data_IF_748051062638
#
_entry.id   IF_748051062638
#
_cell.length_a   1.000
_cell.length_b   1.000
_cell.length_c   1.000
_cell.angle_alpha   90.00
_cell.angle_beta   90.00
_cell.angle_gamma   90.00
#
_symmetry.space_group_name_H-M   'P 1'
#
loop_
_entity.id
_entity.type
_entity.pdbx_description
1 polymer ?
#
# COMPACT_ATOMS: atom_id res chain seq x y z
N UNK A 1 10.36 -21.78 6.25
CA UNK A 1 9.23 -21.17 6.56
C UNK A 1 8.50 -20.36 5.46
N UNK A 2 7.27 -21.13 5.35
CA UNK A 2 6.03 -21.02 4.31
C UNK A 2 4.90 -20.38 5.10
N UNK A 3 4.31 -19.23 4.10
CA UNK A 3 2.85 -19.14 4.73
C UNK A 3 1.54 -19.10 3.16
N UNK A 4 0.76 -18.81 3.39
CA UNK A 4 -0.13 -18.86 3.05
C UNK A 4 -1.13 -17.38 3.81
N UNK A 5 -2.06 -16.83 2.78
CA UNK A 5 -2.85 -15.44 2.74
C UNK A 5 -3.92 -15.70 1.94
N UNK A 6 -5.26 -14.84 2.45
CA UNK A 6 -6.59 -14.72 2.12
C UNK A 6 -7.34 -13.62 2.51
N UNK A 7 -7.68 -13.08 1.66
CA UNK A 7 -8.19 -11.84 1.43
C UNK A 7 -7.77 -11.21 -0.36
N UNK A 8 -9.50 -10.40 -0.61
CA UNK A 8 -9.85 -9.84 -1.73
C UNK A 8 -10.67 -8.48 -1.74
N UNK A 9 -11.61 -8.97 -0.66
CA UNK A 9 -12.40 -7.38 -0.35
C UNK A 9 -12.54 -7.50 0.70
N UNK A 10 -13.06 -5.96 1.49
CA UNK A 10 -12.85 -6.18 2.90
C UNK A 10 -11.42 -5.82 3.38
N UNK A 11 -10.72 -4.77 2.16
CA UNK A 11 -9.04 -4.97 3.10
C UNK A 11 -8.68 -3.37 3.29
N UNK A 12 -8.55 -3.87 4.61
CA UNK A 12 -7.56 -2.68 5.39
C UNK A 12 -7.54 -2.84 6.50
N UNK A 13 -6.02 -3.52 6.23
CA UNK A 13 -6.13 -4.54 8.02
C UNK A 13 -5.50 -2.96 9.04
N UNK A 14 -6.00 -3.05 10.10
CA UNK A 14 -5.45 -2.34 10.69
C UNK A 14 -5.34 -3.72 12.25
N UNK A 15 -4.69 -4.63 11.88
CA UNK A 15 -4.77 -6.09 12.26
C UNK A 15 -6.41 -6.47 12.13
N UNK A 16 -6.47 -5.91 10.85
CA UNK A 16 -7.70 -6.15 10.26
C UNK A 16 -8.70 -6.20 8.87
N UNK A 17 -8.20 -7.90 8.17
CA UNK A 17 -8.88 -8.58 7.41
C UNK A 17 -8.10 -9.35 6.22
N UNK A 18 -7.49 -10.36 6.96
CA UNK A 18 -6.61 -11.22 6.41
C UNK A 18 -6.39 -12.44 7.36
N UNK A 19 -6.46 -13.56 6.81
CA UNK A 19 -6.33 -15.04 7.39
C UNK A 19 -5.14 -15.03 6.44
N UNK A 20 -3.38 -14.63 7.04
CA UNK A 20 -2.39 -15.23 7.51
C UNK A 20 -2.15 -16.56 8.30
N UNK A 21 -1.55 -17.43 7.38
CA UNK A 21 -0.96 -17.93 8.45
C UNK A 21 0.27 -18.51 8.10
N UNK A 22 1.59 -18.15 8.81
CA UNK A 22 2.73 -19.26 8.60
C UNK A 22 3.43 -19.64 9.53
N UNK A 23 4.08 -20.88 8.79
CA UNK A 23 4.51 -22.00 9.49
C UNK A 23 6.43 -21.86 9.28
N UNK A 24 6.76 -21.44 10.77
CA UNK A 24 8.34 -21.91 10.17
C UNK A 24 8.76 -23.35 11.32
N UNK A 25 9.98 -23.62 10.89
CA UNK A 25 10.74 -25.13 11.18
C UNK A 25 11.77 -24.44 12.45
N UNK A 26 11.99 -23.01 12.30
CA UNK A 26 12.78 -22.70 13.45
C UNK A 26 12.32 -21.46 14.59
N UNK A 27 13.07 -21.18 15.54
CA UNK A 27 12.32 -20.28 16.25
C UNK A 27 12.84 -19.41 16.90
N UNK A 28 12.06 -18.12 16.66
CA UNK A 28 13.02 -16.99 17.59
C UNK A 28 12.91 -17.44 19.25
N UNK A 29 13.86 -16.50 19.82
CA UNK A 29 13.54 -16.18 21.54
C UNK A 29 11.87 -16.07 21.75
N UNK A 30 11.32 -17.19 22.47
CA UNK A 30 9.92 -17.41 22.51
C UNK A 30 9.11 -15.52 22.88
N UNK A 31 10.15 -15.32 24.07
CA UNK A 31 9.68 -13.74 24.32
C UNK A 31 9.30 -12.81 23.23
N UNK A 32 10.12 -13.03 22.23
CA UNK A 32 10.09 -12.08 21.29
C UNK A 32 9.25 -12.21 20.29
N UNK A 33 9.12 -13.27 20.07
CA UNK A 33 8.47 -14.32 18.65
C UNK A 33 6.78 -12.81 18.40
N UNK A 34 6.08 -12.68 20.01
CA UNK A 34 4.67 -11.78 19.84
C UNK A 34 5.02 -10.46 19.09
N UNK A 35 5.88 -9.79 19.78
CA UNK A 35 6.73 -8.21 19.29
C UNK A 35 7.49 -8.51 18.00
N UNK A 36 7.65 -9.46 17.71
CA UNK A 36 8.32 -9.37 16.03
C UNK A 36 6.95 -9.71 14.86
N UNK A 37 6.01 -10.61 15.29
CA UNK A 37 4.83 -10.56 14.73
C UNK A 37 4.02 -9.20 14.62
N UNK A 38 4.02 -8.34 15.38
CA UNK A 38 3.64 -7.02 15.65
C UNK A 38 4.21 -5.91 14.68
N UNK A 39 5.55 -6.17 14.73
CA UNK A 39 6.23 -5.09 13.89
C UNK A 39 6.29 -5.45 12.75
N UNK A 40 6.08 -7.28 11.98
CA UNK A 40 6.03 -7.56 10.66
C UNK A 40 4.77 -7.31 9.63
N UNK A 41 3.68 -6.99 11.23
CA UNK A 41 2.05 -6.56 10.65
C UNK A 41 2.04 -5.06 10.10
N UNK A 42 3.05 -4.67 10.96
CA UNK A 42 2.81 -2.94 10.85
C UNK A 42 3.53 -2.57 9.35
N UNK A 43 4.44 -3.64 8.67
CA UNK A 43 5.23 -3.13 7.86
C UNK A 43 4.96 -4.00 6.71
N UNK A 44 4.17 -4.32 6.86
CA UNK A 44 3.10 -5.75 5.56
C UNK A 44 1.42 -5.22 5.40
N UNK A 45 1.58 -6.21 6.26
CA UNK A 45 -0.04 -6.52 6.01
C UNK A 45 -1.11 -4.69 6.57
N UNK A 46 -0.69 -4.39 7.82
CA UNK A 46 -0.88 -3.04 7.99
C UNK A 46 -0.36 -2.00 6.57
N UNK A 47 -0.21 -2.29 5.90
CA UNK A 47 0.21 -1.79 4.73
C UNK A 47 -0.21 -1.85 3.46
N UNK A 48 -1.83 -2.41 3.34
CA UNK A 48 -2.26 -2.79 2.13
C UNK A 48 -3.64 -2.58 2.51
N UNK A 49 -4.41 -1.92 0.98
CA UNK A 49 -5.94 -1.56 1.21
C UNK A 49 -6.16 -1.89 -0.40
N UNK A 50 -7.89 -2.76 0.07
CA UNK A 50 -8.35 -2.42 -1.33
C UNK A 50 -9.30 -1.68 -1.30
N UNK A 51 -10.05 -1.64 -0.41
CA UNK A 51 -11.35 -0.84 -0.34
C UNK A 51 -11.40 -0.13 1.09
N UNK A 52 -10.85 0.30 1.84
CA UNK A 52 -10.87 0.69 3.58
C UNK A 52 -11.96 0.37 4.29
N UNK A 53 -12.31 -0.98 3.82
CA UNK A 53 -13.25 -1.81 4.76
C UNK A 53 -12.45 -2.58 5.94
N UNK A 54 -12.45 -2.30 7.19
CA UNK A 54 -11.99 -3.29 8.26
C UNK A 54 -12.83 -4.30 8.37
N UNK A 55 -11.68 -5.59 8.46
CA UNK A 55 -13.08 -6.78 8.77
C UNK A 55 -13.48 -7.09 10.50
N UNK A 56 -14.12 -8.16 10.78
CA UNK A 56 -14.62 -8.34 11.84
C UNK A 56 -13.69 -9.79 12.16
N UNK A 57 -12.95 -10.18 11.62
CA UNK A 57 -12.56 -11.75 11.55
C UNK A 57 -11.05 -12.18 11.14
N UNK A 58 -10.01 -11.15 12.01
CA UNK A 58 -8.88 -11.15 11.43
C UNK A 58 -7.89 -11.19 11.97
N UNK A 59 -6.88 -12.35 11.28
CA UNK A 59 -5.69 -13.11 11.97
C UNK A 59 -4.48 -13.56 11.22
N UNK A 60 -3.90 -13.14 11.52
CA UNK A 60 -2.23 -13.22 11.70
C UNK A 60 -1.63 -14.75 12.55
N UNK A 61 -1.25 -15.17 11.86
CA UNK A 61 -0.71 -15.94 13.13
C UNK A 61 0.14 -16.88 12.39
N UNK A 62 1.74 -16.73 13.17
CA UNK A 62 3.02 -17.37 13.11
C UNK A 62 3.29 -18.38 14.04
N UNK A 63 3.39 -19.51 13.72
CA UNK A 63 3.73 -20.87 14.37
C UNK A 63 5.29 -21.75 14.11
N UNK A 64 5.57 -21.53 15.50
CA UNK A 64 6.63 -22.19 15.00
C UNK A 64 6.95 -23.70 15.45
N UNK A 65 7.92 -24.25 15.49
CA UNK A 65 8.13 -26.01 15.24
C UNK A 65 8.93 -26.20 16.42
N UNK A 66 8.19 -26.55 17.52
CA UNK A 66 9.08 -26.49 18.96
C UNK A 66 10.12 -26.69 19.20
N UNK A 67 10.43 -28.11 18.64
CA UNK A 67 12.16 -28.46 18.55
C UNK A 67 12.66 -28.15 17.46
N UNK A 68 12.30 -26.42 16.88
CA UNK A 68 12.94 -25.79 15.52
C UNK A 68 14.48 -25.29 16.52
N UNK A 69 15.03 -25.47 15.44
CA UNK A 69 16.55 -24.70 16.06
C UNK A 69 16.45 -23.23 16.01
N UNK A 70 16.88 -22.50 17.23
CA UNK A 70 17.11 -21.31 17.73
C UNK A 70 17.86 -20.47 16.84
N UNK A 71 17.19 -19.63 15.74
CA UNK A 71 17.32 -18.01 14.96
C UNK A 71 17.84 -17.16 16.07
N UNK A 72 18.75 -15.96 15.14
CA UNK A 72 18.64 -14.61 15.73
C UNK A 72 17.48 -13.91 15.42
N UNK A 73 17.00 -13.11 16.52
CA UNK A 73 15.26 -12.15 16.40
C UNK A 73 15.58 -11.79 14.94
N UNK A 74 17.15 -10.94 14.23
CA UNK A 74 16.45 -10.57 13.44
C UNK A 74 16.49 -11.36 11.86
N UNK A 75 17.85 -12.37 11.84
CA UNK A 75 17.17 -13.06 10.65
C UNK A 75 15.94 -14.12 10.78
N UNK A 76 15.37 -14.09 11.89
CA UNK A 76 14.13 -14.30 11.82
C UNK A 76 12.78 -13.55 11.71
N UNK A 77 13.38 -11.89 12.11
CA UNK A 77 12.53 -10.92 11.71
C UNK A 77 12.43 -10.64 10.09
N UNK A 78 13.12 -10.59 9.55
CA UNK A 78 13.71 -10.41 7.89
C UNK A 78 13.61 -11.40 7.28
N UNK A 79 13.42 -12.70 7.84
CA UNK A 79 12.46 -13.70 6.82
C UNK A 79 11.24 -13.81 6.80
N UNK A 80 10.70 -13.09 7.96
CA UNK A 80 9.17 -13.33 7.98
C UNK A 80 8.79 -11.86 7.27
N UNK A 81 9.55 -11.27 7.47
CA UNK A 81 8.67 -9.72 6.30
C UNK A 81 8.63 -10.05 5.40
N UNK A 82 9.96 -10.65 4.71
CA UNK A 82 9.96 -10.92 3.50
C UNK A 82 8.97 -12.10 3.22
N UNK A 83 8.65 -13.17 3.74
CA UNK A 83 7.36 -13.76 3.26
C UNK A 83 6.04 -13.10 3.07
N UNK A 84 5.80 -12.44 4.49
CA UNK A 84 4.80 -11.06 4.63
C UNK A 84 4.25 -10.28 3.65
N UNK A 85 5.21 -9.44 2.85
CA UNK A 85 5.44 -8.40 1.95
C UNK A 85 5.23 -9.45 0.61
N UNK A 86 5.58 -10.41 0.23
CA UNK A 86 5.17 -11.38 -1.01
C UNK A 86 3.78 -11.45 -0.53
N UNK A 87 2.80 -11.80 0.28
CA UNK A 87 1.46 -12.10 0.94
C UNK A 87 0.92 -11.28 0.64
N UNK A 88 1.25 -9.56 1.19
CA UNK A 88 0.08 -8.63 1.52
C UNK A 88 0.34 -8.22 0.09
N UNK A 89 1.25 -7.80 -0.57
CA UNK A 89 1.10 -7.32 -2.10
C UNK A 89 0.30 -8.18 -3.03
N UNK A 90 0.52 -9.83 -2.75
CA UNK A 90 -0.27 -10.78 -3.84
C UNK A 90 -2.10 -10.65 -3.30
N UNK A 91 -2.36 -10.29 -2.19
CA UNK A 91 -3.37 -9.98 -1.78
C UNK A 91 -3.84 -8.82 -2.52
N UNK A 92 -3.57 -7.38 -2.56
CA UNK A 92 -3.81 -6.30 -3.59
C UNK A 92 -3.80 -6.36 -5.13
N UNK A 93 -3.25 -7.41 -5.48
CA UNK A 93 -2.81 -8.07 -6.76
C UNK A 93 -4.10 -8.70 -7.40
N UNK A 94 -4.63 -9.59 -6.40
CA UNK A 94 -5.58 -10.50 -6.32
C UNK A 94 -6.89 -10.11 -5.56
N UNK A 95 -7.34 -8.63 -5.21
CA UNK A 95 -8.08 -8.07 -5.10
C UNK A 95 -9.25 -7.71 -6.12
N UNK A 96 -10.86 -7.46 -5.58
CA UNK A 96 -11.72 -7.74 -6.15
C UNK A 96 -11.75 -6.26 -7.70
N UNK A 97 -11.92 -6.78 -8.72
CA UNK A 97 -12.17 -5.87 -9.93
C UNK A 97 -11.11 -5.27 -9.99
N UNK A 98 -9.62 -5.81 -9.39
CA UNK A 98 -8.71 -5.08 -9.47
C UNK A 98 -8.06 -5.04 -10.89
N UNK A 99 -7.67 -3.96 -11.53
CA UNK A 99 -7.39 -3.29 -12.82
C UNK A 99 -6.10 -3.09 -12.64
N UNK A 100 -5.50 -2.59 -11.62
CA UNK A 100 -3.88 -1.60 -11.22
C UNK A 100 -3.73 -1.70 -9.59
N UNK A 101 -2.55 -2.15 -9.74
CA UNK A 101 -2.09 -1.87 -8.28
C UNK A 101 -0.73 -0.53 -7.85
N UNK A 102 -1.55 0.14 -7.12
CA UNK A 102 -0.60 1.25 -6.73
C UNK A 102 0.02 0.94 -5.51
N UNK A 103 1.16 1.45 -5.53
CA UNK A 103 2.28 2.09 -4.58
C UNK A 103 2.26 2.91 -4.02
N UNK A 104 2.13 3.83 -3.14
CA UNK A 104 2.68 4.91 -2.47
C UNK A 104 3.75 5.12 -1.63
N UNK A 105 4.80 5.46 -1.57
CA UNK A 105 5.94 5.66 -0.71
C UNK A 105 5.95 7.62 -0.27
N UNK A 106 5.98 7.54 1.18
CA UNK A 106 5.78 8.59 1.60
C UNK A 106 7.38 8.77 2.38
N UNK A 107 7.92 9.87 2.02
CA UNK A 107 9.17 9.92 2.26
C UNK A 107 9.74 11.36 3.18
N UNK A 108 10.61 11.40 3.95
CA UNK A 108 10.97 12.20 4.59
C UNK A 108 9.83 13.52 5.30
N UNK A 109 8.85 12.44 5.82
CA UNK A 109 7.58 13.41 6.48
C UNK A 109 7.89 13.51 7.92
N UNK A 110 8.12 15.08 8.48
CA UNK A 110 8.21 15.66 10.03
C UNK A 110 7.85 14.99 11.28
N UNK A 111 6.80 13.92 10.69
CA UNK A 111 6.17 13.05 12.31
C UNK A 111 6.40 11.57 11.66
N UNK A 112 6.22 10.62 12.74
CA UNK A 112 6.43 9.37 12.62
C UNK A 112 5.80 8.48 11.64
N UNK A 113 6.43 7.29 10.89
CA UNK A 113 6.33 6.31 9.84
C UNK A 113 4.85 6.00 10.32
N UNK A 114 4.32 6.04 10.79
CA UNK A 114 2.68 5.82 10.79
C UNK A 114 1.81 6.71 10.79
N UNK A 115 2.31 7.96 10.52
CA UNK A 115 1.77 9.27 9.90
C UNK A 115 1.71 9.06 8.44
N UNK A 116 2.72 8.59 8.18
CA UNK A 116 3.31 8.30 7.18
C UNK A 116 2.71 7.68 6.32
N UNK A 117 2.63 6.34 7.01
CA UNK A 117 1.61 5.27 5.87
C UNK A 117 -0.03 5.86 6.58
N UNK A 118 -0.22 6.36 7.10
CA UNK A 118 -1.55 7.20 7.05
C UNK A 118 -2.08 8.65 5.83
N UNK A 119 -0.91 8.74 4.93
CA UNK A 119 -0.21 9.62 4.42
C UNK A 119 -0.58 8.60 3.20
N UNK A 120 -0.10 7.96 2.74
CA UNK A 120 -0.01 6.52 1.84
C UNK A 120 -1.65 6.16 1.62
N UNK A 121 -1.92 5.45 2.73
CA UNK A 121 -3.71 5.34 2.91
C UNK A 121 -4.78 5.85 2.38
N UNK A 122 -4.41 7.65 2.71
CA UNK A 122 -5.30 8.58 2.29
C UNK A 122 -4.94 8.43 0.50
N UNK A 123 -3.98 8.22 -0.05
CA UNK A 123 -4.19 8.43 -1.16
C UNK A 123 -4.37 7.18 -2.13
N UNK A 124 -4.05 6.36 -1.67
CA UNK A 124 -4.81 4.78 -2.49
C UNK A 124 -5.65 4.46 -1.75
N UNK A 125 -6.44 4.94 -0.79
CA UNK A 125 -8.16 5.28 -0.30
C UNK A 125 -8.64 5.93 -1.02
N UNK A 126 -8.72 7.14 -1.71
CA UNK A 126 -9.36 8.47 -2.07
C UNK A 126 -9.65 7.33 -3.37
N UNK A 127 -11.46 7.76 -3.33
CA UNK A 127 -11.93 7.21 -4.90
C UNK A 127 -11.70 7.82 -6.14
N UNK A 128 -11.74 9.40 -6.31
CA UNK A 128 -10.85 9.94 -6.99
C UNK A 128 -9.80 9.72 -7.73
N UNK A 129 -8.84 9.19 -7.04
CA UNK A 129 -7.20 8.79 -7.14
C UNK A 129 -7.57 7.34 -7.84
N UNK A 130 -7.86 6.39 -7.01
CA UNK A 130 -8.58 5.10 -7.62
C UNK A 130 -8.97 5.04 -8.95
N UNK A 131 -10.40 6.03 -9.31
CA UNK A 131 -10.79 5.90 -10.62
C UNK A 131 -10.24 6.48 -11.59
N UNK A 132 -9.47 7.58 -11.61
CA UNK A 132 -8.76 7.80 -12.12
C UNK A 132 -7.45 6.74 -12.44
N UNK A 133 -6.75 6.51 -11.66
CA UNK A 133 -6.01 5.21 -12.31
C UNK A 133 -6.50 4.33 -12.90
N UNK A 134 -7.91 3.84 -12.87
CA UNK A 134 -8.80 2.60 -13.50
C UNK A 134 -8.84 3.06 -14.48
N UNK A 135 -8.99 4.77 -15.01
CA UNK A 135 -9.30 5.51 -16.26
C UNK A 135 -7.94 5.93 -16.84
N UNK A 136 -6.99 4.92 -16.53
CA UNK A 136 -5.04 5.38 -17.35
C UNK A 136 -5.06 7.30 -17.26
N UNK A 137 -5.98 7.89 -16.16
CA UNK A 137 -5.85 9.60 -15.89
C UNK A 137 -4.95 10.04 -15.29
N UNK A 138 -3.28 10.20 -15.32
CA UNK A 138 -2.69 11.01 -14.60
C UNK A 138 -2.96 12.00 -13.54
N UNK A 139 -4.56 11.75 -13.10
CA UNK A 139 -5.18 13.44 -12.00
C UNK A 139 -4.05 13.62 -10.92
N UNK A 140 -3.23 14.34 -10.85
CA UNK A 140 -2.22 15.12 -9.95
C UNK A 140 -2.61 15.56 -9.07
N UNK A 141 -3.78 16.40 -9.61
CA UNK A 141 -4.72 17.49 -9.14
C UNK A 141 -5.72 16.41 -7.76
N UNK A 142 -5.75 15.28 -7.83
CA UNK A 142 -6.81 14.20 -6.97
C UNK A 142 -5.46 13.60 -6.31
N UNK A 143 -4.36 13.68 -6.10
CA UNK A 143 -3.22 13.13 -5.84
C UNK A 143 -3.32 14.06 -4.23
N UNK A 144 -2.33 14.83 -5.12
CA UNK A 144 -2.40 15.96 -4.30
C UNK A 144 -3.36 16.54 -2.99
N UNK A 145 -4.89 16.90 -3.64
CA UNK A 145 -5.55 16.85 -2.97
C UNK A 145 -6.20 15.83 -2.10
N UNK A 146 -6.04 14.60 -2.18
CA UNK A 146 -5.96 13.43 -0.58
C UNK A 146 -4.58 13.62 -0.03
N UNK A 147 -3.86 13.69 -0.56
CA UNK A 147 -2.89 14.19 0.51
C UNK A 147 -2.73 15.68 1.25
N UNK A 148 -3.13 16.75 0.93
CA UNK A 148 -3.60 17.88 1.67
C UNK A 148 -4.87 17.73 2.42
N UNK A 149 -5.71 17.21 2.17
CA UNK A 149 -6.88 16.72 2.88
C UNK A 149 -6.58 16.02 4.48
N UNK A 150 -5.80 14.63 4.13
CA UNK A 150 -5.43 14.41 5.13
C UNK A 150 -4.72 15.42 6.18
N UNK A 151 -3.68 16.45 5.88
CA UNK A 151 -2.54 17.01 6.37
C UNK A 151 -3.36 18.07 6.95
N UNK A 152 -4.68 18.58 6.16
CA UNK A 152 -5.89 19.95 6.89
C UNK A 152 -6.43 19.48 7.58
N UNK A 153 -6.54 17.93 8.15
CA UNK A 153 -7.20 17.44 8.72
C UNK A 153 -7.10 17.36 9.81
N UNK A 154 -5.96 17.21 10.36
CA UNK A 154 -4.91 16.83 11.25
C UNK A 154 -4.54 17.96 12.19
N UNK A 155 -3.76 18.73 11.07
CA UNK A 155 -3.42 20.07 11.59
C UNK A 155 -4.22 21.22 11.77
N UNK A 156 -4.70 21.49 12.59
CA UNK A 156 -5.85 22.39 13.19
C UNK A 156 -5.16 23.61 13.10
N UNK A 157 -4.61 24.21 12.18
CA UNK A 157 -3.91 25.78 11.06
C UNK A 157 -3.17 25.67 10.21
N UNK A 158 -3.79 26.22 9.44
CA UNK A 158 -2.51 26.77 8.05
C UNK A 158 -1.41 27.03 8.18
N UNK A 159 -0.02 26.19 8.40
CA UNK A 159 1.48 26.60 8.05
C UNK A 159 1.83 25.51 8.75
N UNK A 160 1.88 24.37 8.63
CA UNK A 160 3.29 23.78 9.42
C UNK A 160 4.27 23.12 8.18
N UNK A 161 3.19 22.28 7.26
CA UNK A 161 3.66 22.14 5.93
C UNK A 161 4.19 23.11 4.93
N UNK A 162 5.59 23.37 4.62
CA UNK A 162 6.26 23.91 3.42
C UNK A 162 6.32 23.23 2.12
N UNK A 163 4.94 23.31 1.59
CA UNK A 163 4.67 22.84 0.14
C UNK A 163 5.52 22.79 -0.75
N UNK A 164 6.40 23.86 -0.69
CA UNK A 164 7.42 24.77 -1.48
C UNK A 164 8.69 23.51 -1.66
N UNK A 165 8.87 22.96 -0.02
CA UNK A 165 9.66 21.29 -0.24
C UNK A 165 8.94 20.46 -1.08
N UNK A 166 7.93 19.99 -0.83
CA UNK A 166 7.64 19.22 -1.10
C UNK A 166 7.51 18.71 -2.56
N UNK A 167 7.97 17.79 -2.91
CA UNK A 167 8.18 16.82 -4.22
C UNK A 167 7.22 15.66 -4.36
N UNK A 168 6.61 15.02 -5.31
CA UNK A 168 5.49 14.43 -6.02
C UNK A 168 6.15 13.67 -7.33
N UNK A 169 6.21 12.50 -7.29
CA UNK A 169 6.74 11.79 -8.76
C UNK A 169 5.54 10.63 -8.62
N UNK A 170 5.52 10.25 -10.35
CA UNK A 170 4.81 9.04 -10.88
C UNK A 170 5.21 8.63 -11.92
N UNK A 171 5.34 7.20 -11.40
CA UNK A 171 6.78 6.64 -12.48
C UNK A 171 8.03 6.86 -12.43
N UNK A 172 8.29 7.78 -11.22
CA UNK A 172 9.62 8.19 -11.50
C UNK A 172 10.01 9.90 -12.06
N UNK A 173 8.66 10.65 -12.96
CA UNK A 173 8.80 11.24 -13.33
C UNK A 173 7.77 12.37 -12.50
N UNK A 174 7.92 13.60 -12.16
CA UNK A 174 7.89 14.67 -11.46
C UNK A 174 6.88 15.00 -11.96
N UNK A 175 6.19 15.26 -11.16
CA UNK A 175 4.59 15.79 -10.89
C UNK A 175 4.12 16.50 -9.80
N UNK A 176 4.87 16.97 -9.66
CA UNK A 176 4.55 18.80 -8.13
C UNK A 176 6.31 18.30 -7.58
N UNK A 177 6.50 19.76 -7.92
CA UNK A 177 7.63 20.63 -6.84
C UNK A 177 7.95 22.04 -6.75
N UNK A 178 8.12 22.89 -6.17
CA UNK A 178 8.34 24.18 -5.79
C UNK A 178 7.07 24.33 -5.27
N UNK A 179 5.98 23.76 -5.02
CA UNK A 179 4.62 24.45 -4.72
C UNK A 179 3.45 24.53 -5.85
N UNK A 180 4.08 23.66 -6.71
CA UNK A 180 3.58 24.10 -8.35
C UNK A 180 3.05 22.64 -9.19
N UNK A 181 2.16 22.27 -9.27
CA UNK A 181 2.33 20.95 -10.86
C UNK A 181 3.51 21.01 -11.57
N UNK A 182 3.75 19.93 -12.12
CA UNK A 182 4.99 19.73 -13.06
C UNK A 182 4.70 19.38 -13.91
N UNK A 183 3.45 19.62 -14.78
CA UNK A 183 2.71 19.08 -15.72
C UNK A 183 2.86 19.91 -16.91
N UNK A 184 3.13 19.37 -18.33
CA UNK A 184 2.64 19.85 -19.45
C UNK A 184 2.34 18.37 -20.35
N UNK A 185 1.80 18.70 -21.62
CA UNK A 185 0.65 17.58 -22.25
C UNK A 185 1.37 16.62 -22.53
N UNK A 186 2.72 16.90 -22.93
CA UNK A 186 4.04 15.65 -23.06
C UNK A 186 4.06 14.62 -22.33
N UNK A 187 3.76 15.37 -20.59
CA UNK A 187 4.18 14.93 -19.64
C UNK A 187 2.86 13.95 -19.20
N UNK A 188 1.70 14.36 -19.95
CA UNK A 188 0.48 13.72 -19.20
C UNK A 188 0.26 12.76 -20.39
N UNK A 189 0.68 13.05 -21.89
CA UNK A 189 1.03 11.50 -22.47
C UNK A 189 1.46 10.49 -22.15
N UNK A 190 2.68 10.59 -21.40
CA UNK A 190 3.78 9.49 -21.12
C UNK A 190 3.14 9.19 -19.64
N UNK A 191 2.64 9.68 -18.69
CA UNK A 191 2.49 9.41 -17.55
C UNK A 191 1.06 8.33 -17.86
N UNK A 192 -0.06 8.98 -19.14
CA UNK A 192 -0.93 8.21 -19.37
C UNK A 192 -0.65 7.01 -19.89
N UNK A 193 0.53 6.92 -20.79
CA UNK A 193 0.84 5.15 -20.90
C UNK A 193 1.58 4.27 -20.31
N UNK A 194 2.53 5.15 -19.07
CA UNK A 194 2.70 4.41 -17.98
C UNK A 194 1.84 3.87 -17.00
N UNK A 195 0.53 4.25 -16.70
CA UNK A 195 -0.12 3.76 -15.61
C UNK A 195 -1.22 2.76 -16.96
N UNK A 196 -1.41 2.98 -18.13
CA UNK A 196 -1.86 2.09 -19.18
C UNK A 196 -0.96 0.54 -19.07
N UNK A 197 0.44 1.22 -19.19
CA UNK A 197 1.50 0.03 -19.10
C UNK A 197 1.82 -1.04 -18.15
N UNK A 198 0.90 -0.13 -16.58
CA UNK A 198 0.84 -1.08 -15.79
C UNK A 198 -0.52 -1.68 -15.48
N UNK A 199 -1.53 -1.54 -16.61
CA UNK A 199 -2.95 -2.26 -16.47
C UNK A 199 -2.36 -3.95 -16.67
N UNK A 200 -3.45 -4.41 -15.59
CA UNK A 200 -3.11 -5.72 -15.34
C UNK A 200 -4.09 -6.44 -17.30
N UNK A 201 -3.12 -7.05 -17.56
CA UNK A 201 -3.06 -7.99 -18.59
C UNK A 201 -3.59 -9.44 -18.58
N UNK A 202 -5.06 -10.03 -18.94
CA UNK A 202 -5.43 -10.83 -18.91
C UNK A 202 -4.89 -12.22 -20.16
N UNK A 203 -4.03 -11.55 -20.39
CA UNK A 203 -3.35 -12.40 -21.73
C UNK A 203 -2.15 -12.85 -21.29
N UNK A 204 -1.47 -12.58 -20.06
CA UNK A 204 0.12 -13.05 -19.45
C UNK A 204 -0.36 -14.46 -19.03
N UNK A 205 0.76 -15.30 -18.55
CA UNK A 205 0.60 -16.05 -18.10
C UNK A 205 0.89 -16.23 -16.88
N UNK A 206 0.21 -17.34 -16.10
CA UNK A 206 0.74 -17.62 -14.97
C UNK A 206 2.12 -17.19 -13.74
N UNK A 207 2.28 -16.51 -12.99
CA UNK A 207 2.04 -15.18 -12.30
C UNK A 207 2.32 -14.26 -13.56
N UNK A 208 2.19 -13.09 -14.25
CA UNK A 208 3.12 -12.43 -13.07
C UNK A 208 2.23 -10.72 -13.62
N UNK A 209 1.27 -10.44 -12.33
CA UNK A 209 0.82 -8.80 -12.46
C UNK A 209 2.06 -7.99 -11.69
N UNK A 210 3.38 -7.88 -12.64
CA UNK A 210 3.99 -7.42 -11.51
C UNK A 210 4.42 -5.88 -11.40
N UNK A 211 3.63 -4.77 -12.02
CA UNK A 211 4.00 -3.47 -12.77
C UNK A 211 2.88 -3.18 -11.76
N UNK A 212 3.14 -1.99 -10.84
CA UNK A 212 2.58 -1.65 -10.28
C UNK A 212 2.91 0.22 -10.20
N UNK A 213 1.47 1.15 -10.47
CA UNK A 213 1.54 2.68 -10.76
C UNK A 213 2.26 3.15 -8.96
N UNK A 214 3.59 3.71 -9.52
CA UNK A 214 4.37 3.70 -7.89
C UNK A 214 3.75 5.48 -8.40
N UNK A 215 3.87 5.87 -7.27
CA UNK A 215 3.49 7.18 -6.81
C UNK A 215 4.47 7.94 -5.01
N UNK A 216 5.50 8.44 -5.68
CA UNK A 216 6.52 9.05 -4.01
C UNK A 216 5.70 10.67 -4.12
N UNK A 217 5.88 10.72 -2.53
CA UNK A 217 5.30 11.66 -1.96
C UNK A 217 6.60 12.06 -1.45
N UNK A 218 7.29 13.26 -1.19
CA UNK A 218 8.36 13.39 -0.40
C UNK A 218 8.25 14.79 0.32
N UNK A 219 8.26 14.92 1.41
CA UNK A 219 8.12 15.73 2.07
C UNK A 219 9.18 16.69 2.67
N UNK A 220 10.10 16.07 2.46
CA UNK A 220 11.63 16.82 2.76
C UNK A 220 12.21 18.02 3.79
N UNK A 221 11.31 17.10 5.04
CA UNK A 221 10.73 18.00 6.20
C UNK A 221 11.13 17.21 7.53
N UNK A 222 11.33 16.11 7.08
CA UNK A 222 11.94 14.79 8.84
C UNK A 222 12.53 13.58 8.18
N UNK A 223 12.56 12.67 8.86
CA UNK A 223 12.73 11.69 8.69
C UNK A 223 11.47 10.56 8.94
N UNK A 224 9.96 10.79 8.41
CA UNK A 224 8.98 9.87 8.85
C UNK A 224 8.96 8.79 7.49
N UNK A 225 8.73 7.59 7.29
CA UNK A 225 8.67 6.84 6.17
C UNK A 225 7.70 5.86 6.17
N UNK A 226 6.69 5.74 5.30
CA UNK A 226 5.34 5.34 4.94
C UNK A 226 5.78 4.86 3.79
N UNK A 227 5.27 3.55 3.51
CA UNK A 227 4.88 2.68 1.96
C UNK A 227 3.71 2.23 1.99
N UNK A 228 2.82 1.79 0.88
CA UNK A 228 1.09 1.34 1.39
C UNK A 228 0.99 1.08 0.04
N UNK A 229 0.38 -0.32 -0.17
CA UNK A 229 -0.51 -1.00 -1.55
C UNK A 229 -1.90 -0.77 -1.66
N UNK A 230 -2.52 -0.40 -2.39
CA UNK A 230 -3.33 -0.63 -2.82
C UNK A 230 -4.10 -1.01 -4.11
N UNK A 231 -5.05 -0.86 -4.55
CA UNK A 231 -5.89 -1.25 -6.06
C UNK A 231 -7.01 -0.14 -6.27
N UNK A 232 -7.07 0.49 -7.69
CA UNK A 232 -8.34 1.50 -8.53
C UNK A 232 -9.44 0.53 -7.84
N UNK A 233 -10.26 1.65 -8.26
CA UNK A 233 -11.73 1.45 -8.26
C UNK A 233 -12.64 1.05 -9.90
N UNK A 234 -12.67 -0.24 -10.01
CA UNK A 234 -13.51 -0.48 -11.48
C UNK A 234 -14.73 -0.82 -11.24
N UNK A 235 -15.41 -0.77 -12.50
CA UNK A 235 -16.54 -1.48 -12.58
C UNK A 235 -16.92 -2.39 -12.33
N UNK A 236 -15.81 -3.63 -12.23
CA UNK A 236 -15.80 -5.14 -11.67
C UNK A 236 -15.86 -5.14 -10.52
N UNK A 237 -15.20 -4.22 -9.60
CA UNK A 237 -15.41 -4.29 -8.31
C UNK A 237 -16.66 -4.16 -7.47
N UNK A 238 -17.50 -3.01 -8.70
CA UNK A 238 -19.12 -2.76 -8.35
C UNK A 238 -19.98 -3.72 -8.75
N UNK A 239 -19.58 -4.47 -9.66
CA UNK A 239 -20.24 -5.51 -9.77
C UNK A 239 -20.32 -6.67 -9.52
N UNK A 240 -19.21 -7.26 -8.61
CA UNK A 240 -18.93 -8.09 -7.78
C UNK A 240 -20.04 -8.12 -6.63
N UNK A 241 -19.91 -6.95 -6.22
CA UNK A 241 -20.24 -6.84 -4.41
C UNK A 241 -21.71 -6.75 -4.55
N UNK A 242 -22.01 -6.09 -5.81
CA UNK A 242 -23.31 -5.58 -5.71
C UNK A 242 -24.19 -6.98 -6.37
N UNK A 243 -23.61 -7.80 -7.03
CA UNK A 243 -24.26 -9.27 -7.53
C UNK A 243 -24.28 -10.43 -6.28
N UNK A 244 -23.33 -10.10 -5.26
CA UNK A 244 -23.07 -11.44 -4.76
C UNK A 244 -24.12 -11.81 -3.64
N UNK A 245 -25.03 -11.33 -3.50
CA UNK A 245 -26.17 -11.55 -2.34
C UNK A 245 -27.32 -11.87 -3.49
N UNK A 246 -27.20 -12.27 -4.83
CA UNK A 246 -28.33 -12.02 -5.47
C UNK A 246 -28.47 -13.36 -6.53
#
# INVERSE_FOLDING_TARGET
MVGAAKGAGMIEPNMGTMLCYVLADCKPPPSKLQSIVERVADKTFNCISVDSDESTSDMFVVLCKEDGEEVKEEDFENALEGVCEKLASGIVRNGEGTGHVIKVEVLNYPGPDSEAREIGKSVINSPLVKTAIAGNDPNVGRIAGAVGSWVGKRERGANKIDWSKCNMSMGGESIFKEGTFDLDGSKEDRLSAYIKDCEYSTTSKHPEHDKEVSIVIDFSLGKGHGRVWGSDLTKEYVAVNADYRS
#
